data_IF_122643781807
#
_entry.id   IF_122643781807
#
_cell.length_a   1.000
_cell.length_b   1.000
_cell.length_c   1.000
_cell.angle_alpha   90.00
_cell.angle_beta   90.00
_cell.angle_gamma   90.00
#
_symmetry.space_group_name_H-M   'P 1'
#
loop_
_entity.id
_entity.type
_entity.pdbx_description
1 polymer ?
#
# COMPACT_ATOMS: atom_id res chain seq x y z
N UNK A 1 6.39 22.83 2.23
CA UNK A 1 6.69 22.44 3.93
C UNK A 1 6.82 21.29 4.15
N UNK A 2 7.07 20.66 5.05
CA UNK A 2 7.35 19.20 5.35
C UNK A 2 6.11 18.41 5.56
N UNK A 3 6.17 17.44 5.03
CA UNK A 3 4.91 16.61 5.37
C UNK A 3 4.36 16.56 6.67
N UNK A 4 2.88 16.85 6.89
CA UNK A 4 2.54 16.41 8.43
C UNK A 4 1.32 15.49 8.11
N UNK A 5 1.02 14.69 10.00
CA UNK A 5 -0.42 13.96 9.64
C UNK A 5 -1.40 15.04 9.84
N UNK A 6 -2.69 14.57 9.24
CA UNK A 6 -4.04 15.30 9.38
C UNK A 6 -4.61 14.56 10.56
N UNK A 7 -4.84 15.37 12.03
CA UNK A 7 -5.43 14.87 13.02
C UNK A 7 -6.68 14.07 12.76
N UNK A 8 -7.03 13.18 13.47
CA UNK A 8 -8.08 12.25 13.72
C UNK A 8 -9.59 12.46 13.01
N UNK A 9 -9.95 13.78 13.67
CA UNK A 9 -11.18 14.46 12.85
C UNK A 9 -11.30 14.87 11.84
N UNK A 10 -9.90 15.56 11.34
CA UNK A 10 -9.52 15.74 9.97
C UNK A 10 -9.45 14.20 9.08
N UNK A 11 -9.05 13.42 9.40
CA UNK A 11 -8.86 11.84 8.83
C UNK A 11 -10.21 11.79 8.21
N UNK A 12 -11.18 11.64 9.13
CA UNK A 12 -12.90 11.13 9.54
C UNK A 12 -13.00 12.03 8.38
N UNK A 13 -13.17 13.57 8.50
CA UNK A 13 -13.96 14.64 7.61
C UNK A 13 -13.33 14.16 6.07
N UNK A 14 -12.45 13.42 5.64
CA UNK A 14 -12.07 13.41 4.34
C UNK A 14 -12.64 11.70 4.20
N UNK A 15 -12.69 10.80 5.44
CA UNK A 15 -13.38 9.58 4.69
C UNK A 15 -14.80 9.69 4.10
N UNK A 16 -15.23 10.82 5.18
CA UNK A 16 -16.72 10.85 5.15
C UNK A 16 -17.06 11.72 4.09
N UNK A 17 -16.13 12.60 3.62
CA UNK A 17 -16.07 13.58 2.30
C UNK A 17 -16.12 12.36 0.88
N UNK A 18 -15.35 11.50 1.06
CA UNK A 18 -15.11 10.25 -0.08
C UNK A 18 -16.38 9.14 0.11
N UNK A 19 -17.51 9.02 1.13
CA UNK A 19 -18.65 8.46 1.49
C UNK A 19 -18.29 7.13 2.52
N UNK A 20 -16.99 7.30 2.91
CA UNK A 20 -16.40 5.79 3.09
C UNK A 20 -17.21 5.88 5.19
N UNK A 21 -17.83 5.44 5.68
CA UNK A 21 -18.13 4.74 7.11
C UNK A 21 -17.11 4.94 8.22
N UNK A 22 -17.17 5.89 8.76
CA UNK A 22 -16.83 6.29 9.97
C UNK A 22 -17.24 6.48 11.25
N UNK A 23 -16.91 5.96 12.34
CA UNK A 23 -17.51 5.89 13.83
C UNK A 23 -18.50 7.32 13.89
N UNK A 24 -20.02 7.38 14.49
CA UNK A 24 -20.69 8.72 14.53
C UNK A 24 -19.66 8.94 15.91
N UNK A 25 -19.13 10.61 15.25
CA UNK A 25 -18.35 11.38 16.92
C UNK A 25 -18.56 12.45 16.37
N UNK A 26 -17.67 13.59 17.69
CA UNK A 26 -17.74 14.87 18.01
C UNK A 26 -16.65 15.13 18.47
N UNK A 27 -15.88 16.49 18.37
CA UNK A 27 -14.59 17.17 19.36
C UNK A 27 -15.43 17.84 20.07
N UNK A 28 -14.82 17.41 21.52
CA UNK A 28 -15.31 18.33 22.65
C UNK A 28 -13.89 19.24 23.25
N UNK A 29 -14.30 19.89 24.24
CA UNK A 29 -13.40 20.93 25.20
C UNK A 29 -13.78 21.29 26.20
N UNK A 30 -14.76 20.54 26.65
CA UNK A 30 -15.17 20.69 28.12
C UNK A 30 -15.63 18.61 28.86
N UNK A 31 -15.96 18.94 29.64
CA UNK A 31 -16.63 17.30 30.12
C UNK A 31 -17.60 17.80 30.04
N UNK A 32 -19.02 18.68 30.24
CA UNK A 32 -20.00 18.98 30.17
C UNK A 32 -20.25 18.67 28.30
N UNK A 33 -19.66 19.10 27.88
CA UNK A 33 -19.63 18.69 26.17
C UNK A 33 -19.11 17.19 25.64
N UNK A 34 -18.58 16.78 26.41
CA UNK A 34 -18.29 15.40 26.90
C UNK A 34 -19.80 14.68 26.99
N UNK A 35 -20.21 14.58 27.70
CA UNK A 35 -21.65 14.24 28.89
C UNK A 35 -22.68 14.22 27.39
N UNK A 36 -22.79 15.54 26.92
CA UNK A 36 -23.88 15.55 25.97
C UNK A 36 -23.34 15.00 24.51
N UNK A 37 -22.41 15.29 24.18
CA UNK A 37 -21.54 14.28 22.88
C UNK A 37 -21.97 12.78 22.82
N UNK A 38 -21.45 11.90 24.12
CA UNK A 38 -21.74 10.43 24.26
C UNK A 38 -22.77 9.93 24.55
N UNK A 39 -23.86 10.70 25.21
CA UNK A 39 -25.57 11.07 25.28
C UNK A 39 -26.07 10.67 23.96
N UNK A 40 -25.98 11.46 22.97
CA UNK A 40 -26.27 11.87 21.83
C UNK A 40 -26.03 10.60 20.69
N UNK A 41 -24.26 10.86 21.00
CA UNK A 41 -23.58 9.18 19.82
C UNK A 41 -24.11 7.53 20.33
N UNK A 42 -24.22 7.56 21.47
CA UNK A 42 -25.15 6.34 22.44
C UNK A 42 -23.71 5.38 23.03
N UNK A 43 -23.96 4.84 23.87
CA UNK A 43 -23.08 3.95 24.68
C UNK A 43 -23.13 2.57 23.85
N UNK A 44 -21.68 2.21 24.24
CA UNK A 44 -19.88 2.44 24.54
C UNK A 44 -19.97 3.49 23.59
N UNK A 45 -18.63 4.13 24.48
CA UNK A 45 -17.87 5.79 23.48
C UNK A 45 -16.73 5.37 23.88
N UNK A 46 -15.61 6.07 22.75
CA UNK A 46 -14.54 5.79 23.21
C UNK A 46 -14.30 7.13 23.36
N UNK A 47 -13.21 7.63 24.09
CA UNK A 47 -12.35 8.99 23.93
C UNK A 47 -11.04 9.09 23.45
N UNK A 48 -10.60 10.17 22.74
CA UNK A 48 -9.22 10.32 22.43
C UNK A 48 -8.70 11.63 22.69
N UNK A 49 -7.90 11.85 22.66
CA UNK A 49 -7.16 12.98 22.89
C UNK A 49 -6.58 13.57 21.48
N UNK A 50 -7.20 15.26 21.04
CA UNK A 50 -6.90 15.11 19.56
C UNK A 50 -5.55 16.16 20.11
N UNK A 51 -4.69 15.87 19.73
CA UNK A 51 -3.15 17.16 19.28
C UNK A 51 -2.66 16.95 18.17
N UNK A 52 -2.18 17.58 17.26
CA UNK A 52 -1.15 17.42 16.07
C UNK A 52 0.25 17.10 16.97
N UNK A 53 0.27 17.15 17.70
CA UNK A 53 1.78 17.03 18.06
C UNK A 53 1.97 15.33 18.83
N UNK A 54 0.86 14.78 19.39
CA UNK A 54 0.65 13.47 20.20
C UNK A 54 0.05 12.64 18.95
N UNK A 55 0.71 12.22 18.55
CA UNK A 55 0.47 10.78 17.52
C UNK A 55 0.25 9.82 18.11
N UNK A 56 0.79 8.90 19.28
CA UNK A 56 0.86 7.98 20.51
C UNK A 56 0.31 7.67 20.97
N UNK A 57 -1.43 7.89 21.03
CA UNK A 57 -2.51 8.58 22.34
C UNK A 57 -2.29 8.05 23.44
N UNK A 58 -2.39 6.49 22.62
CA UNK A 58 -2.26 5.34 24.53
C UNK A 58 -1.05 5.72 25.36
N UNK A 59 0.08 5.76 24.84
CA UNK A 59 1.65 6.28 25.14
C UNK A 59 1.14 7.46 26.54
N UNK A 60 0.27 8.33 26.29
CA UNK A 60 0.20 9.07 27.01
C UNK A 60 -0.88 9.36 27.58
N UNK A 61 -1.81 7.92 27.71
CA UNK A 61 -3.17 7.77 28.66
C UNK A 61 -3.92 8.45 27.83
N UNK A 62 -3.90 8.76 26.52
CA UNK A 62 -5.11 9.73 26.11
C UNK A 62 -6.15 9.07 25.51
N UNK A 63 -6.01 7.95 25.29
CA UNK A 63 -7.25 6.87 24.93
C UNK A 63 -8.05 5.97 26.17
N UNK A 64 -8.98 6.51 26.38
CA UNK A 64 -10.19 5.66 26.71
C UNK A 64 -11.46 4.93 26.20
N UNK A 65 -11.42 3.76 26.50
CA UNK A 65 -12.38 3.02 26.09
C UNK A 65 -13.57 2.39 27.16
N UNK A 66 -14.57 1.55 26.56
CA UNK A 66 -15.53 1.14 27.37
C UNK A 66 -16.31 2.19 28.05
N UNK A 67 -16.32 3.47 28.00
CA UNK A 67 -17.25 4.67 28.78
C UNK A 67 -18.52 4.21 28.31
N UNK A 68 -19.50 3.83 29.44
CA UNK A 68 -20.72 3.48 29.47
C UNK A 68 -22.10 3.83 29.92
N UNK A 69 -21.53 5.59 30.64
CA UNK A 69 -22.24 6.28 31.43
C UNK A 69 -21.70 8.10 31.01
N UNK A 70 -22.59 9.06 31.52
CA UNK A 70 -22.46 10.22 31.67
C UNK A 70 -21.28 10.95 32.21
N UNK A 71 -21.57 9.43 33.47
CA UNK A 71 -20.32 10.27 34.60
C UNK A 71 -18.87 9.59 34.05
N UNK A 72 -19.11 8.45 33.75
CA UNK A 72 -17.98 7.96 32.81
C UNK A 72 -17.09 8.90 31.73
N UNK A 73 -18.07 9.26 31.14
CA UNK A 73 -17.59 10.27 30.43
C UNK A 73 -16.71 11.57 30.51
N UNK A 74 -17.48 12.17 31.23
CA UNK A 74 -16.93 13.21 32.15
C UNK A 74 -15.44 12.77 32.86
N UNK A 75 -15.50 11.60 33.56
CA UNK A 75 -14.17 11.69 34.31
C UNK A 75 -13.23 10.87 33.47
N UNK A 76 -13.84 10.32 32.29
CA UNK A 76 -12.78 10.06 31.05
C UNK A 76 -11.86 11.53 30.74
N UNK A 77 -12.92 12.21 30.21
CA UNK A 77 -12.63 13.73 29.71
C UNK A 77 -11.12 13.78 30.22
N UNK A 78 -11.08 14.10 32.16
CA UNK A 78 -10.49 15.02 33.09
C UNK A 78 -9.24 14.01 33.17
N UNK A 79 -9.55 12.70 33.29
CA UNK A 79 -8.16 11.90 33.19
C UNK A 79 -7.38 12.19 31.82
N UNK A 80 -8.02 12.35 30.35
CA UNK A 80 -7.10 12.48 29.51
C UNK A 80 -6.35 13.97 29.37
N UNK A 81 -7.03 14.90 29.73
CA UNK A 81 -6.25 16.05 29.58
C UNK A 81 -5.29 15.99 30.94
N UNK A 82 -5.68 15.70 31.68
CA UNK A 82 -4.51 15.11 32.78
C UNK A 82 -3.41 14.74 32.60
N UNK A 83 -3.37 13.94 31.70
CA UNK A 83 -2.49 12.83 31.60
C UNK A 83 -1.67 12.82 30.13
N UNK A 84 -2.08 14.18 29.29
CA UNK A 84 -1.50 15.08 28.23
C UNK A 84 -0.78 15.85 28.84
N UNK A 85 -1.36 16.45 29.93
CA UNK A 85 -0.30 17.68 30.40
C UNK A 85 0.69 16.98 31.10
N UNK A 86 0.53 15.95 31.85
CA UNK A 86 1.56 15.16 32.74
C UNK A 86 2.69 15.21 31.20
N UNK A 87 2.53 14.23 30.39
CA UNK A 87 3.40 13.58 29.69
C UNK A 87 3.86 14.27 28.28
N UNK A 88 3.16 15.57 27.88
CA UNK A 88 3.06 16.15 26.83
C UNK A 88 2.95 17.38 27.38
N UNK A 89 3.24 18.08 28.06
CA UNK A 89 3.40 19.67 28.25
C UNK A 89 3.51 20.85 27.40
N UNK A 90 3.92 20.29 26.46
CA UNK A 90 4.19 21.14 24.98
C UNK A 90 3.34 20.92 23.85
N UNK A 91 2.76 19.91 24.19
CA UNK A 91 1.48 20.06 23.09
C UNK A 91 0.47 20.65 23.15
N UNK A 92 0.08 20.99 21.92
CA UNK A 92 -1.09 21.55 21.69
C UNK A 92 -1.91 20.86 21.47
N UNK A 93 -3.38 20.91 22.43
CA UNK A 93 -4.48 20.12 22.71
C UNK A 93 -5.77 21.04 21.75
N UNK A 94 -6.21 20.65 21.25
CA UNK A 94 -7.05 20.84 20.10
C UNK A 94 -8.51 20.83 20.80
N UNK A 95 -8.95 19.36 21.52
CA UNK A 95 -9.59 18.83 22.07
C UNK A 95 -9.74 17.18 22.36
N UNK A 96 -10.75 16.70 23.01
CA UNK A 96 -11.07 15.31 22.93
C UNK A 96 -11.90 15.03 22.08
N UNK A 97 -12.07 13.86 21.02
CA UNK A 97 -13.16 13.13 20.00
C UNK A 97 -14.00 12.02 20.94
N UNK A 98 -14.84 12.25 20.94
CA UNK A 98 -15.71 11.44 21.33
C UNK A 98 -16.32 10.70 20.45
N UNK A 99 -16.25 9.19 20.16
CA UNK A 99 -16.87 8.73 19.06
C UNK A 99 -17.32 7.04 19.26
N UNK A 100 -18.19 6.34 18.77
CA UNK A 100 -18.78 5.50 19.09
C UNK A 100 -17.88 4.30 19.10
N UNK A 101 -18.01 3.48 19.79
CA UNK A 101 -16.81 2.56 20.07
C UNK A 101 -18.02 1.16 19.36
N UNK A 102 -17.28 1.13 18.28
CA UNK A 102 -17.71 0.33 17.47
C UNK A 102 -17.49 -1.58 17.84
N UNK A 103 -18.79 -1.95 17.56
CA UNK A 103 -19.00 -3.40 17.65
C UNK A 103 -17.71 -4.00 17.16
N UNK A 104 -17.49 -5.29 17.49
CA UNK A 104 -16.13 -6.13 17.32
C UNK A 104 -16.70 -6.66 15.72
N UNK A 105 -15.61 -7.20 15.07
CA UNK A 105 -15.77 -7.74 13.38
C UNK A 105 -14.29 -8.15 13.32
N UNK A 106 -14.55 -8.77 11.45
CA UNK A 106 -13.39 -9.06 11.12
C UNK A 106 -12.59 -7.61 11.05
N UNK A 107 -11.28 -7.33 11.55
CA UNK A 107 -10.36 -6.16 11.26
C UNK A 107 -9.53 -6.47 9.66
N UNK A 108 -9.80 -5.20 9.27
CA UNK A 108 -8.61 -5.59 7.86
C UNK A 108 -8.00 -4.09 8.04
N UNK A 109 -6.45 -4.32 7.57
CA UNK A 109 -6.21 -3.26 6.80
C UNK A 109 -5.72 -1.97 5.65
N UNK A 110 -5.79 -1.13 5.52
CA UNK A 110 -5.88 -0.51 3.90
C UNK A 110 -4.96 0.51 3.92
N UNK A 111 -3.64 0.72 3.60
CA UNK A 111 -2.96 1.50 3.52
C UNK A 111 -2.28 1.84 1.48
N UNK A 112 -1.65 3.07 1.68
CA UNK A 112 -1.21 3.92 0.50
C UNK A 112 0.11 4.65 0.68
N UNK A 113 0.61 4.31 0.11
CA UNK A 113 2.50 5.02 -0.33
C UNK A 113 2.16 5.63 -1.43
N UNK A 114 2.87 6.76 -1.72
CA UNK A 114 3.51 7.09 -2.67
C UNK A 114 5.42 6.96 -2.56
N UNK A 115 5.37 5.42 -3.33
CA UNK A 115 6.72 4.85 -3.64
C UNK A 115 7.33 5.52 -4.42
N UNK A 116 8.69 6.10 -4.19
CA UNK A 116 9.92 6.57 -4.90
C UNK A 116 9.97 6.19 -6.46
N UNK A 117 10.17 4.76 -6.67
CA UNK A 117 10.48 4.11 -7.47
C UNK A 117 8.79 3.63 -8.04
N UNK A 118 8.11 2.79 -7.53
CA UNK A 118 6.51 3.01 -8.27
C UNK A 118 5.44 3.47 -8.40
N UNK A 119 5.42 5.02 -7.73
CA UNK A 119 4.39 5.63 -7.82
C UNK A 119 3.82 5.68 -6.78
N UNK A 120 2.32 5.60 -6.26
CA UNK A 120 1.22 5.57 -5.60
C UNK A 120 1.02 3.82 -5.69
N UNK A 121 1.06 3.75 -4.32
CA UNK A 121 0.79 2.04 -4.29
C UNK A 121 -0.54 2.27 -3.27
N UNK A 122 -1.09 0.87 -3.15
CA UNK A 122 -2.21 0.77 -2.52
C UNK A 122 -2.08 -0.88 -1.64
N UNK A 123 -2.41 -0.93 -0.34
CA UNK A 123 -1.68 -2.29 0.48
C UNK A 123 -3.04 -3.00 1.09
N UNK A 124 -3.37 -4.40 0.99
CA UNK A 124 -4.76 -4.23 1.56
C UNK A 124 -4.01 -5.71 2.29
N UNK A 125 -4.03 -6.07 3.73
CA UNK A 125 -3.81 -7.13 4.55
C UNK A 125 -5.30 -7.28 5.49
N UNK A 126 -5.46 -8.65 6.45
CA UNK A 126 -5.83 -8.64 7.27
C UNK A 126 -5.00 -7.95 8.66
N UNK A 127 -6.20 -7.36 9.78
CA UNK A 127 -5.51 -6.62 10.31
C UNK A 127 -5.36 -7.59 11.82
N UNK A 128 -5.15 -6.59 12.77
CA UNK A 128 -5.62 -7.00 14.19
C UNK A 128 -3.87 -7.88 14.59
N UNK A 129 -3.72 -7.81 16.01
CA UNK A 129 -2.17 -8.02 16.46
C UNK A 129 -1.58 -9.41 16.13
N UNK A 130 -2.70 -9.98 15.87
CA UNK A 130 -2.20 -11.98 15.62
C UNK A 130 -1.41 -11.55 13.94
N UNK A 131 -2.06 -10.85 13.10
CA UNK A 131 -1.61 -10.54 11.75
C UNK A 131 -0.58 -9.88 11.36
N UNK A 132 -0.67 -8.98 12.20
CA UNK A 132 0.69 -8.03 12.25
C UNK A 132 1.93 -9.11 12.11
N UNK A 133 2.02 -9.92 12.93
CA UNK A 133 3.21 -10.77 13.04
C UNK A 133 3.27 -12.25 11.55
N UNK A 134 2.03 -12.27 10.90
CA UNK A 134 1.92 -13.21 9.82
C UNK A 134 2.41 -12.20 8.54
N UNK A 135 2.25 -10.98 8.35
CA UNK A 135 2.47 -10.22 7.31
C UNK A 135 1.24 -10.69 6.37
N UNK A 136 0.46 -10.98 5.97
CA UNK A 136 -0.56 -11.49 4.94
C UNK A 136 -1.02 -9.60 4.53
N UNK A 137 -0.62 -9.70 3.41
CA UNK A 137 -0.69 -8.33 3.04
C UNK A 137 -0.44 -8.54 1.01
N UNK A 138 -1.12 -7.66 0.48
CA UNK A 138 -1.16 -7.83 -0.85
C UNK A 138 -0.69 -6.20 -1.13
N UNK A 139 0.03 -5.93 -2.44
CA UNK A 139 0.51 -4.55 -2.77
C UNK A 139 -0.03 -4.63 -4.36
N UNK A 140 -0.39 -3.39 -4.68
CA UNK A 140 -0.93 -2.70 -6.10
C UNK A 140 -0.23 -1.61 -6.39
N UNK A 141 0.36 -1.45 -7.95
CA UNK A 141 0.22 0.29 -7.59
C UNK A 141 -0.88 0.29 -8.31
N UNK A 142 -0.99 1.74 -8.52
CA UNK A 142 -2.66 2.76 -9.37
C UNK A 142 -1.90 3.37 -10.03
N UNK A 143 -3.04 3.36 -10.75
CA UNK A 143 -4.64 3.08 -10.56
C UNK A 143 -5.04 1.42 -10.61
N UNK A 144 -5.91 0.99 -10.00
CA UNK A 144 -6.50 -0.27 -9.88
C UNK A 144 -7.98 -0.20 -10.26
N UNK A 145 -8.31 -1.11 -11.20
CA UNK A 145 -9.85 -1.76 -11.49
C UNK A 145 -10.13 -1.77 -10.32
N UNK A 146 -12.21 -2.37 -10.50
CA UNK A 146 -12.69 -3.29 -9.39
C UNK A 146 -12.70 -4.69 -9.94
N UNK A 147 -12.02 -5.32 -10.34
CA UNK A 147 -11.22 -6.79 -10.64
C UNK A 147 -10.15 -6.72 -10.17
N UNK A 148 -9.14 -5.65 -10.22
CA UNK A 148 -8.11 -6.10 -9.37
C UNK A 148 -8.39 -5.82 -7.92
N UNK A 149 -9.27 -5.16 -7.62
CA UNK A 149 -9.43 -5.04 -5.83
C UNK A 149 -9.81 -6.65 -5.26
N UNK A 150 -10.80 -7.42 -6.23
CA UNK A 150 -11.14 -8.34 -6.12
C UNK A 150 -10.39 -9.44 -5.89
N UNK A 151 -9.27 -9.67 -7.04
CA UNK A 151 -8.50 -10.31 -6.69
C UNK A 151 -7.26 -9.99 -5.74
N UNK A 152 -7.11 -8.89 -5.17
CA UNK A 152 -6.13 -8.52 -4.32
C UNK A 152 -7.26 -8.99 -2.80
N UNK A 153 -8.51 -8.86 -2.54
CA UNK A 153 -8.59 -9.44 -1.83
C UNK A 153 -8.74 -10.87 -1.53
N UNK A 154 -8.55 -11.86 -2.61
CA UNK A 154 -8.86 -13.11 -2.81
C UNK A 154 -7.60 -13.75 -2.30
N UNK A 155 -6.64 -12.65 -2.58
CA UNK A 155 -5.07 -13.32 -2.88
C UNK A 155 -4.45 -13.45 -1.37
N UNK A 156 -5.01 -13.12 -0.06
CA UNK A 156 -4.61 -12.88 0.95
C UNK A 156 -4.58 -14.38 1.59
N UNK A 157 -4.23 -15.16 2.31
CA UNK A 157 -4.33 -16.38 2.83
C UNK A 157 -5.54 -16.23 3.91
N UNK A 158 -5.87 -15.47 4.53
CA UNK A 158 -6.88 -15.33 5.60
C UNK A 158 -8.32 -14.64 4.75
N UNK A 159 -7.87 -14.65 3.19
CA UNK A 159 -9.47 -14.22 2.74
C UNK A 159 -10.75 -15.29 3.11
N UNK A 160 -10.62 -16.38 3.65
CA UNK A 160 -11.43 -17.39 4.19
C UNK A 160 -12.22 -17.15 5.28
N UNK A 161 -12.00 -15.87 5.79
CA UNK A 161 -12.56 -15.58 7.28
C UNK A 161 -13.22 -14.13 6.59
N UNK A 162 -12.98 -13.91 5.17
CA UNK A 162 -14.10 -13.20 4.50
C UNK A 162 -15.39 -13.68 4.11
N UNK A 163 -14.67 -14.76 3.54
CA UNK A 163 -15.85 -15.44 2.65
C UNK A 163 -16.48 -16.48 4.06
N UNK A 164 -16.39 -16.31 5.10
CA UNK A 164 -17.16 -17.71 5.91
C UNK A 164 -16.32 -18.80 5.79
N UNK A 165 -16.51 -19.44 7.38
CA UNK A 165 -15.36 -20.28 7.83
C UNK A 165 -15.92 -20.70 9.18
N UNK A 166 -16.48 -22.30 8.69
CA UNK A 166 -16.76 -23.39 9.63
C UNK A 166 -18.20 -22.55 10.65
N UNK A 167 -18.97 -22.17 9.67
CA UNK A 167 -20.23 -22.09 10.13
C UNK A 167 -20.63 -20.49 10.55
N UNK A 168 -19.83 -19.50 10.17
CA UNK A 168 -19.76 -18.46 10.22
C UNK A 168 -20.06 -17.73 9.05
N UNK A 169 -20.89 -16.58 8.85
CA UNK A 169 -21.29 -16.25 7.91
C UNK A 169 -20.29 -15.30 7.17
N UNK A 170 -20.54 -14.98 5.29
CA UNK A 170 -19.38 -14.22 4.90
C UNK A 170 -19.70 -12.82 5.53
N UNK A 171 -18.40 -12.17 5.77
CA UNK A 171 -18.43 -10.90 5.56
C UNK A 171 -19.03 -9.78 4.35
N UNK A 172 -18.79 -8.51 4.31
CA UNK A 172 -19.32 -7.60 3.31
C UNK A 172 -18.36 -7.30 2.42
N UNK A 173 -18.53 -8.67 1.47
CA UNK A 173 -16.97 -8.04 1.02
C UNK A 173 -16.91 -6.66 -0.09
N UNK A 174 -18.54 -6.80 -0.76
CA UNK A 174 -18.69 -5.78 -1.51
C UNK A 174 -18.80 -4.23 -1.27
N UNK A 175 -19.17 -4.24 0.48
CA UNK A 175 -18.58 -2.88 0.92
C UNK A 175 -17.44 -2.83 1.38
N UNK A 176 -16.63 -3.65 1.37
CA UNK A 176 -15.44 -3.47 1.84
C UNK A 176 -14.50 -2.86 0.42
N UNK A 177 -15.11 -3.99 -1.22
CA UNK A 177 -14.78 -3.77 -2.06
C UNK A 177 -14.85 -1.75 -2.47
N UNK A 178 -16.06 -1.42 -2.21
CA UNK A 178 -16.23 -0.20 -2.28
C UNK A 178 -15.29 0.96 -1.60
N UNK A 179 -15.09 0.98 -0.11
CA UNK A 179 -14.50 1.45 0.64
C UNK A 179 -12.58 1.32 -0.10
N UNK A 180 -12.18 0.23 -0.97
CA UNK A 180 -11.02 0.28 -1.45
C UNK A 180 -10.76 0.97 -2.57
N UNK A 181 -11.81 0.98 -3.16
CA UNK A 181 -12.22 1.64 -4.33
C UNK A 181 -12.24 3.61 -4.39
N UNK A 182 -12.85 3.43 -3.26
CA UNK A 182 -13.11 5.08 -2.88
C UNK A 182 -11.88 5.64 -2.66
N UNK A 183 -11.00 4.73 -1.75
CA UNK A 183 -9.71 4.96 -0.84
C UNK A 183 -8.43 5.36 -2.60
N UNK A 184 -9.02 4.43 -2.66
CA UNK A 184 -7.57 4.16 -4.01
C UNK A 184 -7.98 5.64 -4.92
N UNK A 185 -9.09 5.68 -5.53
CA UNK A 185 -9.38 7.08 -6.40
C UNK A 185 -9.15 8.10 -5.65
N UNK A 186 -9.08 8.32 -4.36
CA UNK A 186 -8.79 9.95 -3.92
C UNK A 186 -7.32 9.95 -3.55
N UNK A 187 -6.77 8.73 -3.41
CA UNK A 187 -5.50 8.88 -3.43
C UNK A 187 -4.56 8.75 -4.69
N UNK A 188 -5.24 8.49 -5.62
CA UNK A 188 -4.72 8.33 -7.02
C UNK A 188 -4.74 10.38 -7.46
N UNK A 189 -5.80 10.88 -6.96
CA UNK A 189 -6.27 12.02 -7.54
C UNK A 189 -6.02 13.14 -6.83
N UNK A 190 -5.03 12.96 -5.24
CA UNK A 190 -5.21 13.84 -4.54
C UNK A 190 -3.49 13.62 -4.44
N UNK A 191 -3.08 15.09 -5.34
CA UNK A 191 -1.30 14.87 -5.13
C UNK A 191 -0.62 15.09 -3.76
N UNK A 192 -1.45 15.91 -2.64
CA UNK A 192 -0.89 16.29 -1.60
C UNK A 192 -0.84 14.82 -0.57
N UNK A 193 -1.94 13.97 -0.87
CA UNK A 193 -1.83 12.83 -0.02
C UNK A 193 -0.34 12.05 0.01
N UNK A 194 0.06 12.19 0.66
CA UNK A 194 1.69 10.81 0.54
C UNK A 194 1.69 10.00 1.13
N UNK A 195 0.64 9.19 2.25
CA UNK A 195 0.55 8.03 2.65
C UNK A 195 -0.68 8.35 3.23
N UNK A 196 -1.35 7.25 3.44
CA UNK A 196 -2.64 6.82 4.36
C UNK A 196 -2.32 5.47 4.85
N UNK A 197 -3.17 5.35 6.63
CA UNK A 197 -3.47 3.73 6.86
C UNK A 197 -4.75 3.85 7.37
N UNK A 198 -5.34 2.86 7.04
CA UNK A 198 -6.83 2.65 7.81
C UNK A 198 -6.54 1.52 8.51
N UNK A 199 -6.52 1.47 10.07
CA UNK A 199 -6.03 0.07 10.43
C UNK A 199 -6.54 0.84 12.14
N UNK A 200 -7.90 -0.26 12.52
CA UNK A 200 -8.58 -0.76 11.94
C UNK A 200 -9.53 -0.49 10.73
N UNK A 201 -9.74 -0.90 9.92
CA UNK A 201 -11.22 -0.90 9.04
C UNK A 201 -11.65 -2.65 9.74
N UNK A 202 -13.11 -2.29 10.40
CA UNK A 202 -14.20 -3.59 10.90
C UNK A 202 -14.73 -3.96 9.76
N UNK A 203 -14.88 -5.00 8.71
CA UNK A 203 -15.79 -5.31 8.30
C UNK A 203 -16.64 -6.74 8.71
N UNK A 204 -18.23 -6.13 9.00
CA UNK A 204 -19.37 -6.93 9.18
C UNK A 204 -19.84 -7.90 8.28
N UNK A 205 -20.75 -8.86 8.65
CA UNK A 205 -21.90 -9.24 7.68
C UNK A 205 -22.27 -8.46 7.11
N UNK A 206 -22.77 -7.14 7.12
CA UNK A 206 -23.18 -6.77 6.62
C UNK A 206 -22.57 -4.75 7.21
N UNK A 207 -21.89 -4.59 5.87
CA UNK A 207 -21.16 -3.17 5.65
C UNK A 207 -19.35 -3.34 6.55
N UNK A 208 -18.86 -1.97 6.70
CA UNK A 208 -17.78 -1.96 7.00
C UNK A 208 -17.84 -0.38 7.46
N UNK A 209 -16.89 -0.38 8.21
CA UNK A 209 -16.17 0.93 9.22
C UNK A 209 -15.04 1.21 9.45
N UNK A 210 -14.28 2.27 9.16
CA UNK A 210 -12.93 2.84 9.63
C UNK A 210 -12.85 3.41 10.57
N UNK A 211 -12.34 2.54 12.05
CA UNK A 211 -12.11 2.96 13.24
C UNK A 211 -11.16 3.74 13.27
N UNK A 212 -10.02 3.72 12.31
CA UNK A 212 -8.50 4.59 12.83
C UNK A 212 -8.34 5.11 11.72
N UNK A 213 -7.98 6.01 11.34
CA UNK A 213 -6.74 6.66 9.84
C UNK A 213 -6.01 7.66 10.03
N UNK A 214 -4.57 7.42 9.79
CA UNK A 214 -3.73 7.92 9.30
C UNK A 214 -3.26 8.51 8.54
N UNK A 215 -3.57 9.71 8.14
CA UNK A 215 -3.20 10.44 6.62
C UNK A 215 -2.08 11.77 6.78
N UNK A 216 -0.78 11.44 5.86
CA UNK A 216 -0.07 12.27 5.87
C UNK A 216 -0.34 12.78 4.49
N UNK A 217 -0.01 14.29 4.70
CA UNK A 217 -0.02 15.24 3.87
C UNK A 217 0.96 16.70 3.56
N UNK A 218 0.96 17.00 1.99
CA UNK A 218 1.99 17.49 2.16
C UNK A 218 1.35 19.04 1.05
N UNK A 219 1.95 20.58 1.29
CA UNK A 219 1.83 20.99 0.60
C UNK A 219 2.07 21.03 -0.69
N UNK A 220 3.19 20.63 -0.88
CA UNK A 220 4.18 20.77 -2.56
C UNK A 220 3.32 19.17 -3.09
N UNK A 221 2.42 19.31 -4.12
CA UNK A 221 1.74 17.97 -4.80
C UNK A 221 3.38 17.31 -5.20
N UNK A 222 3.70 15.85 -4.72
CA UNK A 222 4.16 15.32 -5.21
C UNK A 222 5.06 15.67 -6.61
N UNK A 223 5.95 16.39 -6.54
CA UNK A 223 6.99 16.39 -7.14
C UNK A 223 7.02 15.21 -8.46
N UNK A 224 5.92 14.98 -9.26
CA UNK A 224 6.01 14.02 -10.12
C UNK A 224 7.14 14.47 -10.65
N UNK A 225 8.32 13.56 -10.73
CA UNK A 225 9.15 13.13 -11.99
C UNK A 225 8.32 13.14 -12.56
N UNK A 226 8.20 14.99 -13.88
CA UNK A 226 8.06 14.80 -14.93
C UNK A 226 6.76 13.63 -15.51
N UNK A 227 6.11 13.30 -15.48
CA UNK A 227 6.11 11.94 -16.58
C UNK A 227 5.78 12.31 -17.70
N UNK A 228 7.21 12.23 -18.35
CA UNK A 228 6.93 11.36 -19.76
C UNK A 228 6.07 10.86 -20.17
N UNK A 229 4.77 11.32 -20.09
CA UNK A 229 3.44 10.40 -20.62
C UNK A 229 4.11 9.62 -22.17
N UNK A 230 4.87 8.75 -21.68
CA UNK A 230 5.12 7.88 -22.83
C UNK A 230 4.13 7.05 -22.96
N UNK A 231 3.34 6.93 -24.59
CA UNK A 231 2.08 6.77 -24.95
C UNK A 231 2.60 5.45 -25.29
N UNK A 232 3.03 4.40 -24.26
CA UNK A 232 4.10 3.04 -24.53
C UNK A 232 2.44 2.25 -24.80
N UNK A 233 2.16 1.37 -25.98
CA UNK A 233 1.15 0.66 -27.00
C UNK A 233 0.90 -0.47 -25.98
N UNK A 234 -0.17 -0.49 -25.27
CA UNK A 234 -0.35 -1.55 -24.40
C UNK A 234 0.30 -3.28 -24.61
N UNK A 235 0.36 -3.09 -26.12
CA UNK A 235 0.99 -4.92 -26.73
C UNK A 235 2.45 -4.70 -26.31
N UNK A 236 3.18 -3.60 -26.19
CA UNK A 236 4.71 -3.70 -25.19
C UNK A 236 4.26 -4.62 -24.41
N UNK A 237 3.58 -4.91 -23.59
CA UNK A 237 3.32 -5.49 -22.04
C UNK A 237 3.44 -7.20 -22.76
N UNK A 238 3.17 -8.08 -23.71
CA UNK A 238 2.62 -9.03 -23.96
C UNK A 238 3.21 -9.21 -25.10
N UNK A 239 5.05 -9.49 -24.58
CA UNK A 239 5.83 -10.31 -26.07
C UNK A 239 5.46 -11.57 -26.33
N UNK A 240 5.74 -11.78 -27.69
CA UNK A 240 5.70 -13.17 -28.31
C UNK A 240 7.38 -13.34 -28.11
N UNK A 241 8.34 -12.54 -27.90
CA UNK A 241 9.48 -13.39 -27.72
C UNK A 241 10.56 -13.02 -26.80
N UNK A 242 11.34 -13.29 -25.97
CA UNK A 242 11.80 -12.89 -25.14
C UNK A 242 13.28 -13.22 -25.02
N UNK A 243 14.19 -12.25 -25.51
CA UNK A 243 15.69 -12.45 -24.90
C UNK A 243 16.36 -12.44 -23.82
N UNK A 244 17.07 -13.16 -22.91
CA UNK A 244 17.72 -13.04 -22.12
C UNK A 244 19.20 -13.11 -21.49
N UNK A 245 20.00 -12.05 -21.60
CA UNK A 245 21.18 -11.20 -21.92
C UNK A 245 21.97 -11.65 -20.66
N UNK A 246 23.40 -12.51 -20.40
CA UNK A 246 23.51 -12.97 -19.34
C UNK A 246 23.06 -14.39 -18.67
N UNK A 247 22.50 -14.91 -19.59
CA UNK A 247 21.84 -15.72 -19.28
C UNK A 247 22.72 -16.97 -18.67
N UNK A 248 22.77 -18.12 -17.64
CA UNK A 248 23.54 -19.08 -16.83
C UNK A 248 22.49 -19.94 -16.93
N UNK A 249 23.50 -21.37 -16.36
CA UNK A 249 23.11 -22.26 -15.55
C UNK A 249 23.35 -22.68 -14.17
N UNK A 250 24.33 -21.13 -14.27
CA UNK A 250 24.89 -21.72 -12.53
C UNK A 250 24.18 -20.94 -11.98
N UNK A 251 23.67 -21.75 -10.56
CA UNK A 251 22.65 -20.96 -9.87
C UNK A 251 22.81 -19.73 -8.79
N UNK A 252 24.26 -19.44 -8.92
CA UNK A 252 24.49 -18.06 -7.98
C UNK A 252 24.37 -17.17 -8.89
N UNK A 253 23.94 -17.04 -10.50
CA UNK A 253 23.97 -15.56 -11.27
C UNK A 253 22.95 -15.66 -11.24
N UNK A 254 22.39 -14.09 -11.58
CA UNK A 254 21.02 -13.60 -11.67
C UNK A 254 20.31 -14.06 -12.96
N UNK A 255 20.95 -13.88 -14.13
CA UNK A 255 20.45 -14.81 -15.04
C UNK A 255 20.12 -16.38 -15.57
N UNK A 256 20.38 -16.79 -13.93
CA UNK A 256 20.12 -18.58 -13.92
C UNK A 256 18.47 -17.78 -13.47
N UNK A 257 18.60 -17.30 -12.24
CA UNK A 257 16.75 -17.15 -11.95
C UNK A 257 15.69 -16.58 -12.75
N UNK A 258 16.71 -15.86 -13.51
CA UNK A 258 15.53 -15.21 -14.43
C UNK A 258 15.22 -15.77 -15.65
N UNK A 259 16.00 -17.12 -16.41
CA UNK A 259 15.93 -17.98 -17.35
C UNK A 259 15.08 -18.31 -16.76
N UNK A 260 15.43 -19.42 -15.77
CA UNK A 260 14.85 -20.31 -15.34
C UNK A 260 13.12 -19.89 -14.43
N UNK A 261 13.07 -18.85 -14.46
CA UNK A 261 11.54 -18.04 -14.33
C UNK A 261 10.69 -18.10 -15.55
N UNK A 262 11.28 -18.10 -16.45
CA UNK A 262 10.83 -17.72 -17.46
C UNK A 262 10.82 -19.13 -18.55
N UNK A 263 11.27 -20.20 -17.97
CA UNK A 263 11.10 -21.75 -19.03
C UNK A 263 9.51 -21.76 -19.07
N UNK A 264 8.37 -21.44 -18.49
CA UNK A 264 7.34 -21.44 -18.99
C UNK A 264 6.53 -20.14 -19.64
N UNK A 265 7.21 -19.42 -20.20
CA UNK A 265 6.87 -18.38 -21.27
C UNK A 265 6.44 -19.30 -22.21
N UNK A 266 5.05 -19.14 -22.90
CA UNK A 266 4.34 -19.73 -23.94
C UNK A 266 5.09 -19.13 -25.14
N UNK A 267 5.95 -18.11 -25.25
CA UNK A 267 6.42 -17.52 -26.52
C UNK A 267 7.95 -18.11 -26.52
N UNK A 268 8.30 -17.56 -27.61
CA UNK A 268 9.70 -17.88 -27.99
C UNK A 268 10.82 -17.49 -26.79
N UNK A 269 11.63 -18.00 -26.57
CA UNK A 269 12.51 -17.98 -25.10
C UNK A 269 14.20 -17.53 -25.58
N UNK A 270 14.70 -16.82 -26.07
CA UNK A 270 16.48 -17.13 -26.16
C UNK A 270 17.10 -16.52 -25.33
N UNK A 271 17.51 -17.66 -24.63
CA UNK A 271 19.43 -17.31 -24.17
C UNK A 271 20.27 -16.64 -24.70
N UNK A 272 20.86 -15.44 -23.91
CA UNK A 272 22.34 -15.44 -24.70
C UNK A 272 23.59 -15.24 -23.74
N UNK A 273 24.43 -15.46 -24.57
CA UNK A 273 25.48 -16.03 -23.65
C UNK A 273 26.86 -16.31 -24.63
N UNK A 274 28.02 -15.50 -24.70
CA UNK A 274 28.99 -15.54 -25.85
C UNK A 274 29.99 -16.88 -25.38
N UNK A 275 29.92 -17.95 -24.10
CA UNK A 275 30.17 -18.74 -24.06
C UNK A 275 30.15 -20.04 -24.04
N UNK A 276 28.43 -20.25 -23.51
CA UNK A 276 27.52 -21.34 -23.96
C UNK A 276 26.90 -21.51 -25.31
N UNK A 277 26.85 -22.96 -25.86
CA UNK A 277 25.99 -22.72 -26.83
C UNK A 277 24.60 -23.26 -26.53
N UNK A 278 24.60 -23.66 -25.30
CA UNK A 278 23.14 -24.35 -24.59
C UNK A 278 23.26 -23.92 -23.39
N UNK A 279 21.70 -23.33 -22.84
CA UNK A 279 21.33 -22.79 -21.44
C UNK A 279 19.97 -23.97 -21.55
N UNK A 280 19.97 -24.33 -20.22
CA UNK A 280 18.70 -25.30 -19.97
C UNK A 280 17.89 -25.43 -21.12
N UNK A 281 18.66 -26.70 -22.12
CA UNK A 281 17.84 -27.61 -22.89
C UNK A 281 17.87 -26.53 -24.23
N UNK A 282 18.01 -25.20 -24.29
CA UNK A 282 17.54 -24.08 -25.12
C UNK A 282 19.24 -23.47 -25.99
N UNK A 283 19.10 -23.57 -27.12
CA UNK A 283 20.39 -23.02 -28.49
C UNK A 283 20.52 -21.86 -27.37
N UNK A 284 21.94 -21.63 -27.30
CA UNK A 284 21.90 -20.18 -26.61
C UNK A 284 22.80 -19.50 -27.58
N UNK A 285 22.56 -18.12 -27.81
CA UNK A 285 23.42 -17.36 -28.94
C UNK A 285 23.84 -16.12 -28.47
N UNK A 286 25.38 -16.07 -28.87
CA UNK A 286 26.55 -15.46 -28.52
C UNK A 286 26.00 -13.54 -28.79
N UNK A 287 25.22 -13.09 -29.12
CA UNK A 287 24.98 -11.64 -29.25
C UNK A 287 23.35 -12.22 -29.69
N UNK A 288 22.27 -11.13 -28.81
CA UNK A 288 20.93 -10.74 -29.34
C UNK A 288 20.80 -10.60 -30.95
N UNK A 289 21.85 -9.95 -32.06
CA UNK A 289 22.19 -10.17 -32.95
C UNK A 289 22.34 -11.16 -33.73
N UNK A 290 22.91 -12.61 -33.04
CA UNK A 290 22.52 -13.46 -34.06
C UNK A 290 21.35 -14.72 -33.73
N UNK A 291 20.59 -13.91 -33.11
CA UNK A 291 19.28 -14.55 -33.10
C UNK A 291 18.64 -14.03 -34.32
N UNK A 292 18.03 -15.68 -34.86
CA UNK A 292 17.53 -15.64 -36.29
C UNK A 292 16.23 -14.84 -36.15
N UNK A 293 15.17 -14.70 -35.10
CA UNK A 293 13.77 -13.91 -35.13
C UNK A 293 14.06 -13.02 -34.38
N UNK A 294 12.74 -11.93 -34.93
CA UNK A 294 12.54 -11.03 -33.95
C UNK A 294 12.67 -11.15 -32.43
N UNK A 295 12.43 -10.34 -31.43
CA UNK A 295 12.78 -10.14 -30.22
C UNK A 295 12.03 -8.84 -29.77
N UNK A 296 11.22 -9.32 -28.70
CA UNK A 296 9.90 -7.93 -28.49
C UNK A 296 11.09 -7.60 -27.23
N UNK A 297 11.12 -8.73 -26.33
CA UNK A 297 11.88 -8.20 -24.81
C UNK A 297 13.22 -8.54 -24.75
N UNK A 298 14.33 -7.52 -23.69
CA UNK A 298 15.48 -7.97 -23.87
C UNK A 298 15.48 -8.02 -22.16
N UNK A 299 15.77 -9.27 -21.28
CA UNK A 299 16.15 -8.86 -19.71
C UNK A 299 17.66 -9.08 -19.83
N UNK A 300 18.41 -8.05 -19.46
CA UNK A 300 19.69 -7.60 -19.26
C UNK A 300 20.13 -8.25 -17.91
N UNK A 301 21.28 -8.81 -17.17
CA UNK A 301 21.84 -9.19 -16.68
C UNK A 301 23.27 -9.70 -16.40
N UNK A 302 23.79 -8.29 -17.37
CA UNK A 302 25.31 -8.52 -17.65
C UNK A 302 25.72 -7.18 -16.31
N UNK A 303 27.20 -7.20 -16.26
CA UNK A 303 27.42 -6.02 -15.15
C UNK A 303 27.39 -5.03 -16.27
N UNK A 304 26.94 -3.66 -15.35
CA UNK A 304 26.60 -2.46 -15.71
C UNK A 304 27.13 -1.78 -17.12
N UNK A 305 29.00 -1.95 -16.56
CA UNK A 305 29.93 -1.72 -17.96
C UNK A 305 29.28 -2.22 -19.45
N UNK A 306 28.60 -3.01 -19.44
CA UNK A 306 28.63 -4.05 -20.63
C UNK A 306 27.03 -3.83 -21.21
N UNK A 307 26.52 -2.84 -20.08
CA UNK A 307 24.76 -2.61 -20.39
C UNK A 307 24.64 -1.73 -21.76
N UNK A 308 25.64 -0.37 -22.08
CA UNK A 308 25.11 0.47 -23.19
C UNK A 308 25.82 -0.18 -24.54
N UNK A 309 26.41 -1.40 -24.31
CA UNK A 309 26.86 -1.68 -25.47
C UNK A 309 25.74 -2.84 -25.79
N UNK A 310 25.17 -3.83 -24.80
CA UNK A 310 23.97 -4.59 -24.79
C UNK A 310 22.96 -3.63 -25.58
N UNK A 311 22.66 -2.37 -25.25
CA UNK A 311 21.72 -1.57 -25.53
C UNK A 311 22.04 -1.26 -26.93
N UNK A 312 22.55 -0.81 -27.30
CA UNK A 312 23.06 -0.69 -28.97
C UNK A 312 22.55 -2.02 -29.74
N UNK A 313 23.25 -3.15 -29.35
CA UNK A 313 22.50 -3.91 -29.85
C UNK A 313 21.15 -4.73 -29.99
N UNK A 314 20.82 -4.25 -28.68
CA UNK A 314 19.23 -4.44 -28.67
C UNK A 314 18.79 -3.33 -29.68
N UNK A 315 18.69 -2.12 -29.57
CA UNK A 315 18.24 -0.89 -30.81
C UNK A 315 18.93 -1.37 -32.35
N UNK A 316 19.44 -1.72 -32.41
CA UNK A 316 19.84 -2.91 -33.76
C UNK A 316 19.01 -3.54 -34.35
N UNK A 317 18.48 -4.59 -33.04
CA UNK A 317 17.99 -6.08 -33.30
C UNK A 317 16.27 -5.60 -33.43
N UNK A 318 16.07 -3.87 -33.23
CA UNK A 318 14.79 -3.89 -33.15
C UNK A 318 13.89 -4.07 -31.70
N UNK A 319 14.38 -4.75 -30.65
CA UNK A 319 13.76 -4.76 -29.62
C UNK A 319 13.07 -3.46 -29.14
N UNK A 320 11.71 -3.82 -28.80
CA UNK A 320 10.70 -2.83 -28.51
C UNK A 320 11.22 -2.20 -26.61
N UNK A 321 11.63 -3.14 -25.66
CA UNK A 321 11.85 -3.38 -24.18
C UNK A 321 12.52 -3.75 -24.04
N UNK A 322 13.46 -3.11 -23.05
CA UNK A 322 14.86 -3.44 -22.64
C UNK A 322 14.30 -3.53 -21.10
N UNK A 323 14.71 -4.33 -20.18
CA UNK A 323 14.12 -4.58 -18.80
C UNK A 323 15.93 -5.28 -18.14
N UNK A 324 16.30 -3.85 -17.63
CA UNK A 324 17.71 -4.08 -16.85
C UNK A 324 17.71 -4.77 -15.61
N UNK A 325 18.03 -6.21 -15.09
CA UNK A 325 18.14 -6.71 -13.91
C UNK A 325 19.72 -6.33 -13.02
N UNK A 326 20.41 -5.29 -13.32
CA UNK A 326 21.66 -5.51 -13.47
C UNK A 326 22.10 -4.57 -11.81
N UNK A 327 22.96 -4.79 -11.15
CA UNK A 327 23.83 -4.08 -9.78
C UNK A 327 24.60 -3.15 -10.38
N UNK A 328 25.02 -2.30 -10.02
CA UNK A 328 26.44 -1.64 -10.34
C UNK A 328 26.42 -0.32 -10.79
N UNK A 329 25.42 0.57 -11.32
CA UNK A 329 24.98 1.69 -11.57
C UNK A 329 25.19 2.58 -10.42
N UNK A 330 24.97 4.00 -10.37
CA UNK A 330 25.40 4.86 -9.32
C UNK A 330 25.03 4.52 -7.92
N UNK A 331 24.38 3.36 -7.96
CA UNK A 331 23.81 3.65 -6.66
C UNK A 331 25.13 2.82 -5.61
N UNK A 332 26.18 2.76 -6.01
CA UNK A 332 27.02 2.36 -5.59
C UNK A 332 28.12 3.62 -5.08
N UNK A 333 27.99 4.61 -5.50
CA UNK A 333 29.17 5.61 -5.62
C UNK A 333 30.16 5.97 -6.34
N UNK A 334 30.66 6.58 -7.17
CA UNK A 334 31.44 7.01 -8.29
C UNK A 334 31.03 6.96 -10.01
N UNK A 335 31.65 7.49 -11.03
CA UNK A 335 31.60 7.20 -11.74
C UNK A 335 31.04 6.31 -12.60
N UNK A 336 30.21 5.81 -12.43
CA UNK A 336 28.76 4.78 -12.57
C UNK A 336 27.45 5.28 -13.75
#
# INVERSE_FOLDING_TARGET
MPDWMLTEPEGYDLLDACGIPVPPHQVVTSADDAREAAGRIGYPVVMKIVSPQIVHKSDVGGVIIGIESPDDAGAAYHTIIQNAAAHAPEATITGVIVAKQMPGGLEVLIGGKTDPAFGKVITFGLGGKLVEFLQDVVIRVLPITGDDIRAMIREIEGYRLIRGYRGEAPKDEEALIQVIAKMARQFAESPEIREFDLNPVIVYEEGVTVVDARIIVSDSPASGTARLSIKAPPDIFYPDSIAVIGASASPQKVGYSILRNLLAFPGNLYPVNPARKEVFGREAYPSILDIPGPVDWAVIAVPARLVPGVMEECGEKGVRLAVIVTAGFREIGGDG
#
